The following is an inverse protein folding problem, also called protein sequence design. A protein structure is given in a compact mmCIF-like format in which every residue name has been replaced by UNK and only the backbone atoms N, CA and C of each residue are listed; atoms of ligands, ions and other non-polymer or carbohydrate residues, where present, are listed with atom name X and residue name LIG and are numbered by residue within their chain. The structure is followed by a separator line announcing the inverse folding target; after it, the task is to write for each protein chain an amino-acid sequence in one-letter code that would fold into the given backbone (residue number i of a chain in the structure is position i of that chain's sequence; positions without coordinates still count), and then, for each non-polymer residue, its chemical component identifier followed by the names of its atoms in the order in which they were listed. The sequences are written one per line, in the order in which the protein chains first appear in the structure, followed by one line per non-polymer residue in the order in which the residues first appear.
data_IF_337675981778
#
_entry.id   IF_337675981778
#
_cell.length_a   1.000
_cell.length_b   1.000
_cell.length_c   1.000
_cell.angle_alpha   90.00
_cell.angle_beta   90.00
_cell.angle_gamma   90.00
#
_symmetry.space_group_name_H-M   'P 1'
#
loop_
_entity.id
_entity.type
_entity.pdbx_description
1 polymer ?
#
# COMPACT_ATOMS: atom_id res chain seq x y z
N UNK A 1 -15.66 -5.00 -19.16
CA UNK A 1 -15.71 -4.16 -19.94
C UNK A 1 -14.24 -4.05 -20.48
N UNK A 2 -14.09 -3.81 -21.79
CA UNK A 2 -12.43 -3.52 -22.22
C UNK A 2 -12.43 -2.36 -22.12
N UNK A 3 -11.16 -1.90 -21.67
CA UNK A 3 -10.95 -0.83 -21.28
C UNK A 3 -9.16 -0.07 -21.61
N UNK A 4 -8.43 0.77 -22.18
CA UNK A 4 -6.78 0.81 -22.03
C UNK A 4 -6.61 1.27 -20.52
N UNK A 5 -5.01 1.23 -21.11
CA UNK A 5 -4.37 1.84 -19.45
C UNK A 5 -4.63 3.00 -19.57
N UNK A 6 -4.79 4.05 -20.66
CA UNK A 6 -4.76 5.47 -19.94
C UNK A 6 -6.70 5.29 -18.95
N UNK A 7 -7.73 5.30 -19.91
CA UNK A 7 -8.65 4.72 -19.10
C UNK A 7 -8.81 4.33 -17.46
N UNK A 8 -7.77 2.99 -17.66
CA UNK A 8 -7.55 2.93 -16.30
C UNK A 8 -7.11 3.86 -15.23
N UNK A 9 -6.59 4.51 -15.59
CA UNK A 9 -5.87 5.88 -15.01
C UNK A 9 -6.83 7.04 -14.25
N UNK A 10 -7.74 6.86 -15.40
CA UNK A 10 -8.94 7.76 -15.47
C UNK A 10 -9.91 7.67 -14.38
N UNK A 11 -10.03 6.08 -14.54
CA UNK A 11 -11.03 5.50 -13.36
C UNK A 11 -10.25 5.82 -11.77
N UNK A 12 -8.84 5.46 -11.45
CA UNK A 12 -8.47 5.67 -10.36
C UNK A 12 -8.22 6.97 -10.05
N UNK A 13 -8.14 8.27 -11.35
CA UNK A 13 -8.42 9.86 -10.45
C UNK A 13 -10.31 10.03 -10.28
N UNK A 14 -10.37 9.32 -10.55
CA UNK A 14 -12.01 9.62 -10.53
C UNK A 14 -12.65 9.36 -9.42
N UNK A 15 -11.93 7.89 -8.59
CA UNK A 15 -11.81 7.74 -7.49
C UNK A 15 -11.70 9.34 -6.43
N UNK A 16 -10.57 9.58 -6.55
CA UNK A 16 -9.94 10.78 -5.71
C UNK A 16 -10.93 12.04 -5.98
N UNK A 17 -11.20 12.10 -6.93
CA UNK A 17 -12.39 13.64 -7.69
C UNK A 17 -13.30 12.92 -6.78
N UNK A 18 -14.21 11.86 -6.53
CA UNK A 18 -14.99 11.40 -6.09
C UNK A 18 -15.04 11.76 -4.58
N UNK A 19 -14.14 11.56 -4.14
CA UNK A 19 -14.23 12.03 -2.53
C UNK A 19 -13.91 12.91 -2.28
N UNK A 20 -14.00 14.11 -3.09
CA UNK A 20 -13.11 15.82 -2.77
C UNK A 20 -11.62 16.18 -3.45
N UNK A 21 -10.63 15.43 -3.81
CA UNK A 21 -9.45 16.08 -4.48
C UNK A 21 -9.77 16.69 -6.03
N UNK A 22 -8.64 17.61 -6.30
CA UNK A 22 -8.95 18.33 -7.28
C UNK A 22 -8.27 17.20 -8.41
N UNK A 23 -9.23 17.62 -9.65
CA UNK A 23 -7.94 16.66 -10.75
C UNK A 23 -6.57 17.04 -11.21
N UNK A 24 -6.25 15.95 -11.78
CA UNK A 24 -4.20 15.50 -12.17
C UNK A 24 -4.17 17.09 -12.99
N UNK A 25 -3.34 17.84 -12.98
CA UNK A 25 -2.61 18.48 -13.49
C UNK A 25 -2.34 17.82 -15.42
N UNK A 26 -2.25 19.05 -16.55
CA UNK A 26 -2.56 18.78 -17.61
C UNK A 26 -1.16 17.68 -17.89
N UNK A 27 -0.30 18.21 -17.37
CA UNK A 27 1.18 17.75 -17.28
C UNK A 27 1.30 16.69 -16.55
N UNK A 28 0.91 16.34 -16.04
CA UNK A 28 0.34 14.85 -15.61
C UNK A 28 0.02 13.60 -16.82
N UNK A 29 -0.67 14.28 -17.47
CA UNK A 29 -1.38 13.26 -18.85
C UNK A 29 -0.37 13.27 -19.41
N UNK A 30 0.40 14.77 -19.71
CA UNK A 30 1.34 14.92 -21.03
C UNK A 30 2.73 14.42 -20.96
N UNK A 31 2.99 13.88 -19.28
CA UNK A 31 4.32 13.51 -19.19
C UNK A 31 4.32 12.40 -18.52
N UNK A 32 3.84 11.78 -18.26
CA UNK A 32 3.41 10.77 -17.35
C UNK A 32 3.69 9.39 -18.24
N UNK A 33 4.65 8.23 -18.01
CA UNK A 33 4.92 7.09 -18.90
C UNK A 33 3.81 5.95 -18.24
N UNK A 34 2.85 5.66 -18.93
CA UNK A 34 1.72 4.72 -18.73
C UNK A 34 1.61 3.50 -19.54
N UNK A 35 2.73 3.42 -20.71
CA UNK A 35 3.06 2.61 -21.45
C UNK A 35 4.22 2.14 -21.60
N UNK A 36 4.68 0.83 -21.85
CA UNK A 36 6.30 0.21 -22.07
C UNK A 36 6.68 0.96 -23.20
N UNK A 37 7.66 1.43 -23.30
CA UNK A 37 8.18 2.50 -24.68
C UNK A 37 8.74 1.09 -25.04
N UNK A 38 8.64 0.71 -27.04
CA UNK A 38 9.16 0.39 -27.75
C UNK A 38 10.52 0.72 -27.66
N UNK A 39 11.22 1.81 -27.96
CA UNK A 39 12.37 2.04 -28.66
C UNK A 39 13.39 2.29 -27.87
N UNK A 40 13.10 1.89 -26.34
CA UNK A 40 13.92 2.23 -25.25
C UNK A 40 14.13 1.13 -24.23
N UNK A 41 15.03 0.37 -23.48
CA UNK A 41 14.60 -0.45 -22.49
C UNK A 41 14.20 0.82 -21.13
N UNK A 42 13.47 0.21 -20.24
CA UNK A 42 12.87 0.87 -18.15
C UNK A 42 12.86 -0.23 -17.91
N UNK A 43 12.98 0.52 -16.55
CA UNK A 43 12.54 -0.10 -15.47
C UNK A 43 10.88 -0.26 -15.09
N UNK A 44 9.95 -0.75 -15.62
CA UNK A 44 8.99 -0.96 -15.40
C UNK A 44 8.23 -1.10 -13.85
N UNK A 45 8.74 -1.14 -12.74
CA UNK A 45 8.49 -1.32 -11.40
C UNK A 45 7.40 0.26 -11.13
N UNK A 46 6.50 0.52 -10.93
CA UNK A 46 5.73 1.74 -10.56
C UNK A 46 6.69 2.25 -9.71
N UNK A 47 6.10 3.87 -10.23
CA UNK A 47 6.64 4.94 -9.24
C UNK A 47 6.01 6.36 -9.35
N UNK A 48 5.75 7.24 -8.21
CA UNK A 48 4.90 8.40 -8.34
C UNK A 48 6.72 9.34 -8.42
N UNK A 49 6.55 10.87 -8.94
CA UNK A 49 7.49 11.53 -8.77
C UNK A 49 6.72 12.63 -9.17
N UNK A 50 7.56 14.16 -7.74
CA UNK A 50 7.70 15.43 -7.78
C UNK A 50 8.24 15.67 -8.61
N UNK A 51 8.53 16.33 -9.51
CA UNK A 51 10.21 16.85 -10.24
C UNK A 51 9.74 18.05 -9.84
N UNK A 52 9.30 19.07 -10.17
CA UNK A 52 9.04 20.13 -9.76
C UNK A 52 7.96 20.92 -9.03
N UNK A 53 7.88 20.72 -7.97
CA UNK A 53 6.76 21.37 -7.03
C UNK A 53 6.28 22.99 -6.72
N UNK A 54 7.24 23.54 -7.83
CA UNK A 54 7.08 25.13 -7.73
C UNK A 54 5.87 24.98 -9.32
N UNK A 55 5.74 24.23 -10.68
CA UNK A 55 5.02 24.09 -11.38
C UNK A 55 4.27 22.81 -11.49
N UNK A 56 4.19 22.38 -10.45
CA UNK A 56 3.07 21.40 -10.04
C UNK A 56 3.42 20.04 -11.13
N UNK A 57 5.09 19.66 -11.82
CA UNK A 57 5.15 18.59 -12.57
C UNK A 57 4.71 17.30 -11.80
N UNK A 58 4.11 16.91 -11.61
CA UNK A 58 3.43 15.22 -10.91
C UNK A 58 3.50 14.34 -12.03
N UNK A 59 4.25 12.92 -11.89
CA UNK A 59 4.21 12.19 -12.81
C UNK A 59 4.26 10.90 -12.18
N UNK A 60 3.71 9.72 -12.95
CA UNK A 60 3.86 8.21 -12.62
C UNK A 60 4.61 7.64 -13.58
N UNK A 61 5.52 6.91 -13.21
CA UNK A 61 6.07 5.96 -14.67
C UNK A 61 5.78 4.13 -13.86
N UNK A 62 5.44 3.85 -15.33
CA UNK A 62 4.65 3.04 -15.27
C UNK A 62 4.35 2.02 -16.35
N UNK A 63 4.82 0.27 -16.61
CA UNK A 63 4.38 -0.08 -17.77
C UNK A 63 2.49 -0.59 -17.32
N UNK A 64 2.06 -0.60 -17.64
CA UNK A 64 0.53 -0.79 -17.04
C UNK A 64 0.18 -2.11 -18.11
N UNK A 65 -0.06 -2.96 -17.30
CA UNK A 65 -1.08 -4.12 -18.20
C UNK A 65 -2.53 -4.19 -17.24
N UNK A 66 -3.09 -4.68 -18.24
CA UNK A 66 -5.30 -4.56 -18.24
C UNK A 66 -5.06 -5.77 -17.19
N UNK A 67 -5.07 -5.62 -16.17
CA UNK A 67 -5.37 -6.78 -15.14
C UNK A 67 -5.75 -5.86 -13.87
N UNK A 68 -6.35 -6.39 -12.99
CA UNK A 68 -6.20 -6.32 -11.48
C UNK A 68 -5.49 -5.46 -10.32
N UNK A 69 -4.11 -6.13 -10.40
CA UNK A 69 -3.00 -5.97 -9.75
C UNK A 69 -2.65 -4.39 -10.36
N UNK A 70 -2.44 -4.49 -11.19
CA UNK A 70 -1.98 -2.86 -12.39
C UNK A 70 -3.13 -1.83 -11.44
N UNK A 71 -4.49 -2.10 -11.83
CA UNK A 71 -5.38 -1.47 -11.16
C UNK A 71 -5.60 -1.06 -10.32
N UNK A 72 -4.79 -1.99 -8.51
CA UNK A 72 -4.75 -1.45 -7.77
C UNK A 72 -3.59 -0.59 -7.36
N UNK A 73 -2.74 -0.73 -7.90
CA UNK A 73 -1.28 -0.37 -7.96
C UNK A 73 -1.22 0.94 -8.62
N UNK A 74 -2.31 1.47 -9.78
CA UNK A 74 -2.46 3.22 -10.78
C UNK A 74 -3.10 3.95 -9.14
N UNK A 75 -4.12 3.33 -8.04
CA UNK A 75 -4.67 4.02 -7.23
C UNK A 75 -3.68 4.11 -5.97
N UNK A 76 -2.77 3.19 -5.84
CA UNK A 76 -1.50 3.40 -4.91
C UNK A 76 -0.68 4.22 -5.08
N UNK A 77 -0.21 4.31 -6.54
CA UNK A 77 0.92 5.52 -7.58
C UNK A 77 -0.04 6.65 -7.29
N UNK A 78 -1.54 6.86 -7.87
CA UNK A 78 -2.05 8.47 -7.64
C UNK A 78 -2.34 8.72 -6.18
N UNK A 79 -2.10 7.77 -5.16
CA UNK A 79 -1.91 7.84 -3.66
C UNK A 79 -1.03 9.34 -3.47
N UNK A 80 0.49 8.83 -3.79
CA UNK A 80 1.38 9.56 -3.65
C UNK A 80 1.38 10.68 -4.20
N UNK A 81 0.77 11.02 -5.67
CA UNK A 81 0.66 11.65 -6.59
C UNK A 81 -0.42 13.32 -5.65
N UNK A 82 -1.42 12.69 -5.27
CA UNK A 82 -2.44 13.49 -4.56
C UNK A 82 -1.78 13.81 -2.80
N UNK A 83 -0.81 13.23 -2.79
CA UNK A 83 0.02 13.58 -1.21
C UNK A 83 0.72 14.67 -1.43
N UNK A 84 1.73 15.19 -2.72
CA UNK A 84 2.64 15.39 -3.38
C UNK A 84 1.58 16.50 -3.59
N UNK A 85 0.38 16.81 -4.00
CA UNK A 85 -0.38 18.13 -4.59
C UNK A 85 -0.93 18.71 -2.67
N UNK A 86 -1.29 17.64 -1.75
CA UNK A 86 -1.72 17.95 -0.64
C UNK A 86 -0.87 19.14 0.15
N UNK A 87 0.81 18.64 0.11
CA UNK A 87 1.86 19.47 0.77
C UNK A 87 2.16 20.57 0.01
N UNK A 88 1.75 20.48 -0.97
CA UNK A 88 2.54 21.32 -1.87
C UNK A 88 2.76 22.81 -2.02
N UNK A 89 1.42 23.44 -0.88
CA UNK A 89 2.19 24.50 -0.15
C UNK A 89 2.47 24.92 1.01
N UNK A 90 3.07 24.06 1.32
CA UNK A 90 3.76 24.16 2.50
C UNK A 90 5.60 24.37 1.93
N UNK A 91 6.23 25.48 3.02
CA UNK A 91 7.56 25.66 2.55
C UNK A 91 8.50 24.05 2.26
N UNK A 92 9.23 24.35 1.14
CA UNK A 92 9.82 23.21 0.61
C UNK A 92 10.63 22.15 2.00
N UNK A 93 11.06 22.60 2.82
CA UNK A 93 11.59 21.66 4.09
C UNK A 93 10.55 20.73 4.96
N UNK A 94 9.40 21.07 4.42
CA UNK A 94 7.87 20.60 5.22
C UNK A 94 7.40 19.84 4.13
N UNK A 95 7.86 19.69 2.92
CA UNK A 95 6.91 19.13 1.41
C UNK A 95 7.48 17.67 1.56
N UNK A 96 6.88 16.63 2.82
CA UNK A 96 6.69 15.36 2.28
C UNK A 96 5.86 15.09 3.51
N UNK A 97 5.36 13.56 3.38
CA UNK A 97 4.71 12.72 4.11
C UNK A 97 5.24 13.21 5.92
N UNK A 98 4.01 13.06 6.62
CA UNK A 98 4.49 12.72 8.03
C UNK A 98 5.23 12.21 8.50
N UNK A 99 5.89 10.81 8.03
CA UNK A 99 6.45 10.28 8.48
C UNK A 99 6.45 9.77 6.67
N UNK A 100 7.90 8.69 6.33
CA UNK A 100 8.05 8.05 5.30
C UNK A 100 6.93 6.86 5.38
N UNK A 101 6.21 6.27 6.63
CA UNK A 101 4.95 5.51 6.08
C UNK A 101 4.21 6.16 5.68
N UNK A 102 3.60 7.08 5.67
CA UNK A 102 2.53 7.69 5.69
C UNK A 102 2.34 8.06 3.89
N UNK A 103 2.84 7.72 3.24
CA UNK A 103 2.76 8.43 1.71
C UNK A 103 2.60 6.50 0.95
N UNK A 104 2.98 5.43 1.68
CA UNK A 104 2.73 4.34 1.43
C UNK A 104 1.82 3.75 2.24
N UNK A 105 1.32 4.28 3.38
CA UNK A 105 0.00 4.09 3.88
C UNK A 105 -1.68 4.95 3.26
N UNK A 106 -0.76 5.90 3.01
CA UNK A 106 -2.08 6.66 1.61
C UNK A 106 -2.58 5.73 0.54
N UNK A 107 -1.57 5.62 -0.15
CA UNK A 107 -1.83 4.71 -1.28
C UNK A 107 -2.49 3.53 -1.39
N UNK A 108 -1.92 2.88 -0.12
CA UNK A 108 -2.49 1.47 0.50
C UNK A 108 -4.41 1.64 0.79
N UNK A 109 -4.30 2.88 1.22
CA UNK A 109 -5.52 3.10 2.07
C UNK A 109 -6.70 2.93 1.01
N UNK A 110 -6.03 3.90 -0.08
CA UNK A 110 -7.28 3.59 -1.51
C UNK A 110 -7.80 2.16 -1.88
N UNK A 111 -6.77 1.94 -2.01
CA UNK A 111 -6.85 0.61 -2.50
C UNK A 111 -8.15 -0.45 -1.41
N UNK A 112 -7.74 -0.60 -0.29
CA UNK A 112 -8.77 -1.27 0.66
C UNK A 112 -10.24 -1.34 0.49
N UNK A 113 -10.27 -0.04 -0.25
CA UNK A 113 -11.86 0.78 -0.99
C UNK A 113 -12.57 0.09 -2.31
N UNK A 114 -11.43 -0.53 -2.89
CA UNK A 114 -11.84 -0.99 -4.21
C UNK A 114 -12.36 -2.60 -4.19
N UNK A 115 -13.96 -2.21 -3.57
CA UNK A 115 -14.62 -3.42 -2.59
C UNK A 115 -15.60 -4.06 -4.18
N UNK A 116 -16.09 -5.14 -4.03
CA UNK A 116 -17.19 -5.35 -4.88
C UNK A 116 -18.23 -4.76 -5.55
N UNK A 117 -18.98 -3.61 -4.52
CA UNK A 117 -19.74 -2.53 -4.56
C UNK A 117 -19.14 -1.33 -5.55
N UNK A 118 -18.22 -1.35 -5.10
CA UNK A 118 -17.50 -0.10 -6.11
C UNK A 118 -16.78 -0.48 -7.66
N UNK A 119 -16.68 -1.87 -7.43
CA UNK A 119 -16.38 -2.69 -9.42
C UNK A 119 -17.75 -2.64 -9.76
N UNK A 120 -18.61 -3.01 -9.13
CA UNK A 120 -20.22 -2.75 -9.80
C UNK A 120 -20.88 -1.07 -10.14
N UNK A 121 -20.17 -0.85 -9.41
CA UNK A 121 -20.62 1.05 -9.55
C UNK A 121 -19.89 1.91 -10.62
N UNK A 122 -18.52 1.32 -10.84
CA UNK A 122 -17.77 1.35 -12.14
C UNK A 122 -17.88 0.51 -13.13
N UNK A 123 -18.92 -0.34 -13.32
CA UNK A 123 -19.63 -1.33 -14.35
C UNK A 123 -18.37 -2.30 -14.57
N UNK A 124 -16.94 -2.41 -13.82
CA UNK A 124 -16.15 -3.55 -13.66
C UNK A 124 -16.63 -4.88 -13.69
N UNK A 125 -18.03 -5.20 -12.78
CA UNK A 125 -18.16 -6.32 -12.68
C UNK A 125 -19.83 -6.60 -12.73
N UNK A 126 -21.10 -7.30 -12.82
CA UNK A 126 -22.20 -7.31 -12.67
C UNK A 126 -22.22 -7.48 -10.96
N UNK A 127 -23.96 -7.22 -10.99
CA UNK A 127 -24.18 -7.50 -9.77
C UNK A 127 -24.63 -8.74 -9.12
N UNK A 128 -24.51 -9.84 -10.47
CA UNK A 128 -24.36 -11.13 -9.56
C UNK A 128 -23.07 -11.23 -9.29
N UNK A 129 -22.36 -11.11 -10.22
CA UNK A 129 -20.42 -10.77 -9.53
C UNK A 129 -20.39 -10.50 -8.23
N UNK A 130 -20.73 -9.18 -7.86
CA UNK A 130 -20.24 -8.46 -6.72
C UNK A 130 -21.12 -8.96 -5.74
N UNK A 131 -22.87 -9.42 -5.77
CA UNK A 131 -23.46 -10.30 -4.53
C UNK A 131 -22.71 -11.73 -4.68
N UNK A 132 -22.00 -12.29 -5.51
CA UNK A 132 -21.43 -13.44 -5.61
C UNK A 132 -20.28 -13.43 -4.12
N UNK A 133 -19.32 -11.97 -4.47
CA UNK A 133 -18.07 -12.07 -4.01
C UNK A 133 -18.64 -12.04 -1.98
N UNK A 134 -19.61 -11.10 -1.81
CA UNK A 134 -19.93 -10.35 -0.99
C UNK A 134 -20.46 -11.47 0.05
N UNK A 135 -21.05 -12.84 -0.42
CA UNK A 135 -22.04 -14.22 0.05
C UNK A 135 -20.63 -14.97 0.58
N UNK A 136 -19.80 -14.78 -0.18
CA UNK A 136 -18.43 -15.41 0.01
C UNK A 136 -16.86 -15.42 -0.23
N UNK A 137 -17.11 -14.17 1.20
CA UNK A 137 -15.57 -13.33 1.39
C UNK A 137 -14.46 -14.30 1.57
N UNK A 138 -14.61 -15.71 1.76
CA UNK A 138 -13.03 -15.60 2.53
C UNK A 138 -12.02 -16.12 1.44
N UNK A 139 -12.46 -16.62 0.29
CA UNK A 139 -11.28 -16.35 -1.25
C UNK A 139 -11.05 -15.19 -0.99
N UNK A 140 -11.60 -14.12 -1.53
CA UNK A 140 -11.12 -12.45 -1.21
C UNK A 140 -10.15 -12.14 -0.78
N UNK A 141 -10.81 -12.83 0.72
CA UNK A 141 -10.17 -12.17 2.14
C UNK A 141 -8.34 -12.70 2.34
N UNK A 142 -8.73 -13.89 1.39
CA UNK A 142 -7.24 -14.93 1.74
C UNK A 142 -6.47 -14.65 0.72
N UNK A 143 -6.49 -14.10 -0.54
CA UNK A 143 -6.35 -13.52 -1.23
C UNK A 143 -5.34 -12.15 -0.87
N UNK A 144 -6.23 -11.36 0.00
CA UNK A 144 -5.61 -9.85 0.21
C UNK A 144 -4.68 -10.10 1.92
N UNK A 145 -5.21 -11.27 2.66
CA UNK A 145 -4.13 -11.73 3.30
C UNK A 145 -2.69 -12.21 3.09
N UNK A 146 -2.87 -12.78 1.97
CA UNK A 146 -1.68 -13.52 1.54
C UNK A 146 -0.50 -12.62 0.97
N UNK A 147 -1.24 -11.54 0.22
CA UNK A 147 -0.46 -10.20 -0.51
C UNK A 147 -0.61 -9.29 0.51
N UNK A 148 -1.08 -8.97 1.88
CA UNK A 148 -0.76 -7.85 2.47
C UNK A 148 -0.64 -8.42 4.28
N UNK A 149 -0.65 -9.90 4.60
CA UNK A 149 -0.30 -9.54 6.23
C UNK A 149 1.00 -10.19 5.98
N UNK A 150 1.43 -10.76 5.02
CA UNK A 150 2.65 -11.72 5.27
C UNK A 150 3.68 -11.04 4.55
N UNK A 151 3.52 -9.51 4.42
CA UNK A 151 4.00 -8.33 4.12
C UNK A 151 4.68 -7.98 5.62
N UNK A 152 4.26 -7.98 6.52
CA UNK A 152 4.50 -7.18 8.01
C UNK A 152 6.07 -8.12 8.59
N UNK A 153 5.59 -9.28 8.41
CA UNK A 153 6.84 -9.79 8.71
C UNK A 153 8.11 -9.70 8.17
N UNK A 154 7.61 -9.78 6.61
CA UNK A 154 9.19 -9.31 5.52
C UNK A 154 9.32 -8.15 5.73
N UNK A 155 8.65 -6.86 5.87
CA UNK A 155 9.18 -5.96 6.20
C UNK A 155 10.40 -5.36 6.88
N UNK A 156 9.41 -6.40 8.28
CA UNK A 156 10.14 -5.86 9.41
C UNK A 156 11.53 -6.78 9.38
N UNK A 157 11.64 -7.89 9.04
CA UNK A 157 13.13 -8.70 8.80
C UNK A 157 14.05 -7.94 8.20
N UNK A 158 13.53 -7.47 7.04
CA UNK A 158 14.56 -6.87 5.97
C UNK A 158 15.37 -5.66 6.76
N UNK A 159 14.37 -4.90 7.20
CA UNK A 159 15.36 -3.97 8.00
C UNK A 159 16.24 -4.18 9.59
N UNK A 160 15.79 -5.10 9.90
CA UNK A 160 16.38 -5.67 11.04
C UNK A 160 17.76 -6.78 10.36
N UNK A 161 18.17 -7.26 8.96
CA UNK A 161 18.84 -7.43 8.70
C UNK A 161 19.56 -5.81 7.87
N UNK A 162 18.83 -5.48 7.56
CA UNK A 162 19.94 -4.29 7.21
C UNK A 162 20.41 -3.80 8.58
N UNK A 163 19.71 -3.01 9.69
CA UNK A 163 20.19 -2.36 10.24
C UNK A 163 21.58 -3.13 10.90
N UNK A 164 21.36 -4.95 11.01
CA UNK A 164 22.91 -5.63 11.78
C UNK A 164 23.57 -5.50 10.90
N UNK A 165 23.83 -5.06 9.32
CA UNK A 165 24.94 -4.96 8.21
C UNK A 165 25.48 -3.11 8.81
N UNK A 166 24.41 -2.24 8.86
CA UNK A 166 25.14 -1.19 8.90
C UNK A 166 25.78 -0.90 10.71
N UNK A 167 25.18 -1.66 11.62
CA UNK A 167 25.65 -1.36 12.87
C UNK A 167 27.25 -2.54 13.09
N UNK A 168 27.24 -3.51 12.18
CA UNK A 168 28.45 -4.10 12.23
C UNK A 168 27.86 -5.44 12.97
N UNK A 169 26.87 -5.59 13.20
CA UNK A 169 26.39 -7.37 14.04
C UNK A 169 26.28 -8.13 13.02
N UNK A 170 26.42 -8.04 11.98
CA UNK A 170 26.15 -9.07 10.31
C UNK A 170 27.22 -8.36 10.26
N UNK A 171 28.39 -9.25 10.26
CA UNK A 171 29.70 -9.17 9.36
C UNK A 171 29.23 -9.88 7.63
N UNK A 172 30.67 -9.29 6.52
CA UNK A 172 30.84 -9.64 5.66
C UNK A 172 30.41 -11.16 5.43
N UNK A 173 30.94 -11.87 6.25
CA UNK A 173 31.08 -13.92 6.16
C UNK A 173 29.76 -14.35 6.43
N UNK A 174 28.87 -13.59 6.75
CA UNK A 174 27.19 -13.74 7.35
C UNK A 174 26.30 -12.84 6.25
N UNK A 175 26.15 -12.35 5.69
CA UNK A 175 25.23 -11.70 4.90
C UNK A 175 24.24 -12.35 4.33
N UNK A 176 24.88 -13.61 3.47
CA UNK A 176 23.42 -14.74 3.19
C UNK A 176 22.59 -15.70 3.82
N UNK A 177 23.93 -16.13 5.19
CA UNK A 177 23.19 -16.75 6.06
C UNK A 177 22.40 -16.30 7.04
N UNK A 178 22.80 -14.67 7.79
CA UNK A 178 21.89 -14.38 8.43
C UNK A 178 20.80 -13.70 7.72
N UNK A 179 20.59 -13.62 6.79
CA UNK A 179 19.45 -13.33 5.91
C UNK A 179 18.30 -14.46 5.83
N UNK A 180 18.98 -15.99 5.30
CA UNK A 180 18.45 -16.97 5.36
C UNK A 180 17.81 -17.71 6.61
N UNK A 181 18.55 -16.85 7.79
CA UNK A 181 18.18 -17.38 9.40
C UNK A 181 17.31 -16.40 9.36
N UNK A 182 16.89 -15.21 9.21
CA UNK A 182 15.76 -14.04 9.46
C UNK A 182 14.41 -15.02 8.48
N UNK A 183 14.77 -14.63 7.18
CA UNK A 183 13.34 -15.70 6.60
C UNK A 183 12.98 -16.67 7.43
N UNK A 184 13.88 -17.88 7.98
CA UNK A 184 12.95 -18.84 8.90
C UNK A 184 12.68 -18.44 9.77
N UNK A 185 13.25 -17.29 10.82
CA UNK A 185 12.62 -16.79 11.66
C UNK A 185 11.44 -16.17 11.99
N UNK A 186 10.93 -15.14 10.97
CA UNK A 186 10.07 -14.32 10.32
C UNK A 186 9.33 -15.24 9.58
N UNK A 187 9.61 -15.88 8.46
CA UNK A 187 8.20 -15.76 8.15
C UNK A 187 8.28 -17.78 7.52
N UNK A 188 8.93 -18.32 8.02
CA UNK A 188 9.43 -19.90 8.13
C UNK A 188 9.44 -20.34 6.46
N UNK A 189 10.45 -19.35 6.05
CA UNK A 189 10.62 -20.28 4.33
C UNK A 189 12.24 -20.17 4.55
N UNK A 190 12.77 -21.26 3.82
CA UNK A 190 13.80 -22.28 4.20
C UNK A 190 14.19 -22.10 2.66
N UNK A 191 15.95 -22.11 2.56
CA UNK A 191 16.10 -22.73 0.80
C UNK A 191 15.81 -23.81 0.52
N UNK A 192 15.82 -24.01 -0.59
CA UNK A 192 15.86 -25.75 -1.32
C UNK A 192 16.74 -26.31 -1.17
N UNK A 193 17.74 -25.40 -1.49
CA UNK A 193 19.06 -26.07 -1.55
C UNK A 193 20.51 -25.43 -0.75
N UNK A 194 21.60 -25.83 -0.61
CA UNK A 194 22.24 -25.32 -0.03
C UNK A 194 22.65 -23.57 -0.68
N UNK A 195 22.83 -22.62 0.35
CA UNK A 195 22.99 -21.13 -0.12
C UNK A 195 24.37 -20.75 0.87
N UNK A 196 25.34 -20.57 0.04
CA UNK A 196 26.97 -20.20 1.02
C UNK A 196 26.43 -18.87 0.91
N UNK A 197 27.68 -17.89 1.15
CA UNK A 197 28.15 -16.79 1.44
C UNK A 197 28.96 -16.87 0.15
N UNK A 198 28.97 -17.15 -0.89
CA UNK A 198 29.48 -16.97 -2.04
C UNK A 198 28.22 -16.37 -3.02
N UNK A 199 26.76 -16.65 -2.28
CA UNK A 199 25.85 -15.92 -2.92
C UNK A 199 25.38 -14.41 -1.96
N UNK A 200 24.63 -13.48 -2.75
CA UNK A 200 23.98 -12.50 -2.26
C UNK A 200 22.27 -12.52 -2.60
N UNK A 201 21.77 -12.91 -1.47
CA UNK A 201 20.54 -13.26 -1.62
C UNK A 201 19.53 -11.86 -1.83
N UNK A 202 19.87 -11.61 -0.69
CA UNK A 202 19.53 -9.82 -0.11
C UNK A 202 19.59 -9.04 -1.09
N UNK A 203 20.65 -9.03 -2.07
CA UNK A 203 20.60 -7.88 -3.14
C UNK A 203 19.41 -8.80 -4.01
N UNK A 204 18.97 -9.63 -4.84
CA UNK A 204 18.07 -9.56 -5.21
C UNK A 204 16.85 -8.87 -5.36
N UNK A 205 16.40 -8.09 -3.86
CA UNK A 205 15.32 -7.13 -3.50
C UNK A 205 15.69 -5.95 -3.73
N UNK A 206 15.16 -5.39 -4.89
CA UNK A 206 15.55 -4.22 -5.71
C UNK A 206 15.74 -3.12 -4.64
N UNK A 207 14.96 -2.92 -3.63
CA UNK A 207 15.25 -2.08 -2.71
C UNK A 207 16.54 -1.98 -1.31
N UNK A 208 17.36 -3.09 -1.75
CA UNK A 208 18.34 -3.38 -0.65
C UNK A 208 19.79 -2.78 -1.85
N UNK A 209 19.61 -3.00 -3.09
CA UNK A 209 20.83 -2.13 -4.04
C UNK A 209 20.33 -0.97 -4.17
N UNK A 210 19.29 -0.44 -4.21
CA UNK A 210 18.31 0.65 -4.19
C UNK A 210 18.76 1.61 -3.03
N UNK A 211 19.14 0.82 -2.29
CA UNK A 211 19.39 2.22 -0.67
C UNK A 211 17.89 2.82 -0.04
N UNK A 212 16.84 1.71 -0.45
CA UNK A 212 15.36 2.37 -0.22
C UNK A 212 15.01 2.04 1.29
N UNK A 213 14.95 2.71 2.20
CA UNK A 213 14.43 2.33 3.58
C UNK A 213 13.33 0.99 3.29
N UNK A 214 12.65 0.25 4.51
CA UNK A 214 11.81 -0.47 4.11
C UNK A 214 10.94 -0.72 5.74
N UNK A 215 11.47 -0.18 6.48
CA UNK A 215 10.28 0.28 7.84
C UNK A 215 9.68 0.79 7.34
N UNK A 216 9.19 1.64 6.14
CA UNK A 216 8.39 2.66 5.88
C UNK A 216 6.97 1.47 5.46
N UNK A 217 7.37 0.21 4.97
CA UNK A 217 6.50 -0.89 4.72
C UNK A 217 5.64 -1.44 5.38
N UNK A 218 6.18 -1.57 6.40
CA UNK A 218 5.95 -2.14 7.80
C UNK A 218 4.96 -1.51 8.46
N UNK A 219 5.22 -0.07 8.44
CA UNK A 219 4.44 1.14 9.23
C UNK A 219 2.72 1.37 8.31
N UNK A 220 3.37 1.70 7.10
CA UNK A 220 2.47 1.40 6.44
C UNK A 220 1.22 0.64 6.35
N UNK A 221 1.76 -0.42 6.36
CA UNK A 221 0.89 -1.36 6.47
C UNK A 221 -0.19 -1.89 7.55
N UNK A 222 0.83 -1.23 9.09
CA UNK A 222 -0.22 -1.03 9.74
C UNK A 222 -1.25 0.25 9.67
N UNK A 223 -0.72 1.38 9.45
CA UNK A 223 -1.38 2.55 9.30
C UNK A 223 -2.49 2.57 8.28
N UNK A 224 -2.76 1.54 7.33
CA UNK A 224 -3.40 1.85 6.32
C UNK A 224 -5.24 1.41 6.67
N UNK A 225 -4.68 0.26 7.53
CA UNK A 225 -5.78 -0.32 8.20
C UNK A 225 -6.26 0.29 9.36
N UNK A 226 -5.61 1.02 9.84
CA UNK A 226 -6.41 1.85 11.21
C UNK A 226 -6.85 3.26 10.66
N UNK A 227 -6.28 3.77 9.33
CA UNK A 227 -6.95 4.77 8.21
C UNK A 227 -8.30 4.16 7.87
N UNK A 228 -8.75 3.29 7.53
CA UNK A 228 -9.71 2.91 6.69
C UNK A 228 -10.62 2.36 7.83
N UNK A 229 -10.02 1.73 9.08
CA UNK A 229 -11.28 1.80 10.28
C UNK A 229 -11.83 3.16 10.83
N UNK A 230 -11.03 3.65 10.49
CA UNK A 230 -10.83 5.57 11.42
C UNK A 230 -12.42 5.79 10.00
N UNK A 231 -11.66 5.96 9.03
CA UNK A 231 -12.60 6.72 7.99
C UNK A 231 -14.49 5.76 7.89
N UNK A 232 -14.23 4.72 7.84
CA UNK A 232 -15.39 3.99 8.07
C UNK A 232 -16.43 3.82 8.94
N UNK A 233 -15.54 4.16 9.89
CA UNK A 233 -16.25 4.52 11.46
C UNK A 233 -16.96 6.10 11.45
N UNK A 234 -16.16 6.79 10.68
CA UNK A 234 -16.33 8.37 10.66
C UNK A 234 -17.40 8.59 9.94
N UNK A 235 -17.69 7.81 8.88
CA UNK A 235 -18.94 7.82 7.69
C UNK A 235 -20.06 6.92 8.04
N UNK A 236 -20.23 5.88 9.60
CA UNK A 236 -21.35 5.52 10.24
C UNK A 236 -21.24 4.11 9.41
N UNK A 237 -20.72 3.71 8.76
CA UNK A 237 -20.69 2.11 7.68
C UNK A 237 -21.24 0.86 9.19
N UNK A 238 -22.08 0.17 8.68
CA UNK A 238 -22.70 -0.82 9.72
C UNK A 238 -22.40 -1.94 8.65
N UNK A 239 -21.20 -2.64 8.99
CA UNK A 239 -21.13 -4.05 8.08
C UNK A 239 -19.55 -4.13 8.76
N UNK A 240 -18.97 -5.22 7.92
CA UNK A 240 -17.57 -5.78 7.82
C UNK A 240 -16.68 -4.81 7.08
N UNK A 241 -15.18 -4.52 7.84
CA UNK A 241 -14.34 -3.21 7.46
C UNK A 241 -13.97 -3.64 5.98
N UNK A 242 -13.95 -5.04 5.53
CA UNK A 242 -13.40 -5.35 4.22
C UNK A 242 -14.60 -5.21 2.87
N UNK A 243 -15.77 -4.80 3.43
CA UNK A 243 -17.10 -4.08 2.62
C UNK A 243 -17.13 -2.80 2.76
N UNK A 244 -15.95 -1.98 3.62
CA UNK A 244 -16.39 -0.61 3.25
C UNK A 244 -15.84 -0.01 2.46
N UNK A 245 -16.31 1.10 1.47
CA UNK A 245 -15.50 1.74 0.80
C UNK A 245 -16.11 3.12 1.02
N UNK A 246 -14.80 4.13 1.05
CA UNK A 246 -15.12 5.50 0.63
C UNK A 246 -15.09 5.94 0.09
N UNK A 247 -15.56 5.46 -1.16
CA UNK A 247 -15.82 6.38 -2.70
C UNK A 247 -17.08 7.13 -2.68
N UNK A 248 -16.82 8.10 -3.41
CA UNK A 248 -18.03 9.22 -3.42
C UNK A 248 -17.86 9.85 -1.80
N UNK A 249 -17.29 9.59 -0.84
CA UNK A 249 -17.87 10.02 0.24
C UNK A 249 -16.89 11.29 0.49
N UNK A 250 -17.38 12.51 0.13
CA UNK A 250 -16.61 13.67 -0.10
C UNK A 250 -15.92 14.24 2.43
N UNK A 251 -16.64 13.57 3.07
CA UNK A 251 -16.61 13.93 4.53
C UNK A 251 -15.32 13.03 4.94
N UNK A 252 -14.90 11.66 4.47
CA UNK A 252 -14.00 10.74 4.28
C UNK A 252 -12.93 11.72 3.31
N UNK A 253 -12.91 11.70 2.13
CA UNK A 253 -12.03 12.26 1.60
C UNK A 253 -11.35 14.01 2.39
N UNK A 254 -12.51 14.80 2.98
CA UNK A 254 -11.97 16.00 3.34
C UNK A 254 -11.18 15.77 4.49
N UNK A 255 -11.19 14.69 5.78
CA UNK A 255 -10.24 14.26 6.23
C UNK A 255 -8.97 13.70 5.78
N UNK A 256 -9.06 12.93 4.89
CA UNK A 256 -7.67 12.69 4.58
C UNK A 256 -6.77 14.06 4.05
N UNK A 257 -7.27 14.79 2.88
CA UNK A 257 -6.78 16.12 2.24
C UNK A 257 -6.40 16.94 3.29
N UNK A 258 -7.08 17.04 4.82
CA UNK A 258 -6.51 17.98 5.98
C UNK A 258 -5.75 17.11 6.16
N UNK A 259 -5.51 15.58 6.32
CA UNK A 259 -4.15 15.35 7.54
C UNK A 259 -3.03 15.20 5.90
N UNK A 260 -3.38 15.45 4.80
CA UNK A 260 -2.11 14.94 4.13
C UNK A 260 -1.24 16.20 4.17
N UNK A 261 -2.43 17.37 4.31
CA UNK A 261 -1.86 18.85 3.60
C UNK A 261 -1.11 19.20 4.84
N UNK A 262 -1.10 18.70 5.98
CA UNK A 262 -0.03 18.87 7.07
C UNK A 262 1.32 18.71 6.93
N UNK A 263 1.78 17.71 6.09
CA UNK A 263 3.10 17.25 5.48
C UNK A 263 3.81 17.14 6.28
N UNK A 264 5.40 17.60 6.69
CA UNK A 264 5.97 17.43 7.65
C UNK A 264 6.08 18.74 8.33
N UNK A 265 5.21 19.18 8.29
CA UNK A 265 4.86 20.63 9.86
C UNK A 265 4.67 20.26 10.81
N UNK A 266 4.10 19.08 11.34
CA UNK A 266 3.93 18.75 12.72
C UNK A 266 4.57 17.45 12.85
N UNK A 267 4.49 17.24 14.44
CA UNK A 267 4.97 15.44 14.54
C UNK A 267 4.22 14.66 14.10
N UNK A 268 4.18 13.34 13.21
CA UNK A 268 3.74 12.16 12.64
C UNK A 268 2.39 11.86 13.48
N UNK A 269 2.62 11.99 14.76
CA UNK A 269 1.79 12.05 15.45
C UNK A 269 0.20 12.66 15.71
N UNK A 270 0.50 13.56 15.87
CA UNK A 270 -0.53 15.08 15.11
C UNK A 270 -1.42 14.46 14.34
N UNK A 271 -0.68 14.17 13.03
CA UNK A 271 -1.61 13.65 11.66
C UNK A 271 -2.24 12.51 11.46
N UNK A 272 -1.35 11.46 12.01
CA UNK A 272 -2.03 10.48 12.63
C UNK A 272 -3.28 10.81 13.58
N UNK A 273 -3.25 11.71 14.40
CA UNK A 273 -4.49 11.71 15.48
C UNK A 273 -5.15 12.18 14.48
N UNK A 274 -5.10 13.54 13.99
CA UNK A 274 -5.69 14.32 12.64
C UNK A 274 -7.19 13.11 11.82
N UNK A 275 -6.49 11.94 12.30
CA UNK A 275 -7.17 11.09 10.96
C UNK A 275 -7.78 9.83 11.62
N UNK A 276 -7.04 9.64 12.66
CA UNK A 276 -7.87 8.01 13.32
C UNK A 276 -8.25 8.90 14.87
N UNK A 277 -7.88 10.01 15.35
CA UNK A 277 -8.22 9.88 16.55
C UNK A 277 -7.80 9.83 17.92
N UNK A 278 -6.37 8.74 17.46
CA UNK A 278 -5.62 8.20 18.67
C UNK A 278 -3.86 8.81 18.10
N UNK A 279 -3.13 8.78 18.82
CA UNK A 279 -2.03 8.66 18.92
C UNK A 279 -0.90 7.44 18.50
N UNK A 280 -1.38 6.16 18.68
CA UNK A 280 -0.98 4.64 18.70
C UNK A 280 -0.94 4.41 18.02
N UNK A 281 0.09 3.50 17.22
CA UNK A 281 -0.38 2.42 16.11
C UNK A 281 -0.52 1.48 17.41
N UNK A 282 -1.39 0.42 16.06
CA UNK A 282 -2.00 -0.67 16.54
C UNK A 282 -2.12 -2.14 15.70
N UNK A 283 -2.19 -2.76 15.81
CA UNK A 283 -2.62 -3.80 14.29
C UNK A 283 -3.58 -4.67 14.81
N UNK A 284 -4.05 -3.99 15.69
CA UNK A 284 -5.83 -4.55 15.63
C UNK A 284 -6.72 -4.18 15.04
N UNK A 285 -6.74 -2.93 13.80
CA UNK A 285 -7.53 -2.81 12.59
C UNK A 285 -7.21 -3.86 11.81
N UNK A 286 -5.86 -4.29 11.43
CA UNK A 286 -5.76 -5.34 10.96
C UNK A 286 -6.72 -7.11 11.51
N UNK A 287 -6.71 -7.44 12.36
CA UNK A 287 -7.77 -8.16 13.08
C UNK A 287 -8.56 -8.09 13.05
N UNK A 288 -9.58 -6.43 13.08
CA UNK A 288 -10.68 -6.17 13.02
C UNK A 288 -11.41 -6.35 11.04
N UNK A 289 -10.37 -5.88 10.36
CA UNK A 289 -10.53 -5.84 8.97
C UNK A 289 -11.05 -7.41 8.27
N UNK A 290 -10.05 -8.86 9.06
CA UNK A 290 -9.71 -9.91 8.84
C UNK A 290 -10.74 -10.92 9.61
N UNK A 291 -11.50 -10.16 10.10
CA UNK A 291 -12.20 -10.64 10.98
C UNK A 291 -12.80 -12.35 11.05
N UNK A 292 -13.74 -12.17 9.35
CA UNK A 292 -14.04 -13.05 8.97
C UNK A 292 -13.53 -14.43 8.86
N UNK A 293 -12.16 -13.89 8.03
CA UNK A 293 -11.21 -14.94 7.58
C UNK A 293 -10.76 -15.39 8.87
N UNK A 294 -10.40 -14.83 10.27
CA UNK A 294 -9.56 -15.74 11.04
C UNK A 294 -10.61 -16.24 11.62
N UNK A 295 -11.92 -15.52 11.88
CA UNK A 295 -13.17 -16.92 12.43
C UNK A 295 -13.48 -18.14 11.65
N UNK A 296 -12.81 -18.10 10.23
CA UNK A 296 -13.27 -19.36 9.35
C UNK A 296 -11.84 -19.72 9.65
N UNK A 297 -10.25 -19.56 9.70
CA UNK A 297 -8.78 -20.17 10.12
C UNK A 297 -9.01 -20.85 11.40
N UNK A 298 -9.81 -20.49 12.92
CA UNK A 298 -9.60 -20.86 13.78
C UNK A 298 -10.95 -21.92 13.73
N UNK A 299 -11.81 -21.98 12.99
CA UNK A 299 -12.49 -23.53 12.98
C UNK A 299 -12.18 -24.51 12.35
N UNK A 300 -11.26 -24.22 10.85
CA UNK A 300 -10.30 -24.90 9.93
C UNK A 300 -9.00 -25.22 10.77
N UNK A 301 -8.75 -25.01 11.90
CA UNK A 301 -7.62 -25.17 12.49
C UNK A 301 -7.56 -25.98 13.87
N UNK A 302 -8.80 -25.37 14.51
CA UNK A 302 -9.09 -26.33 16.00
C UNK A 302 -7.78 -27.51 16.32
N UNK A 303 -8.35 -28.65 15.37
CA UNK A 303 -6.97 -29.67 15.79
C UNK A 303 -5.41 -30.01 14.86
N UNK A 304 -5.02 -28.31 14.53
CA UNK A 304 -3.85 -28.47 14.04
C UNK A 304 -2.57 -27.58 14.80
N UNK A 305 -1.63 -28.44 14.88
CA UNK A 305 -0.41 -27.41 15.32
C UNK A 305 -0.08 -26.64 14.23
N UNK A 306 0.00 -25.28 14.64
CA UNK A 306 0.39 -24.22 13.53
C UNK A 306 1.60 -23.47 13.64
N UNK A 307 2.19 -23.28 12.95
CA UNK A 307 3.73 -22.66 13.18
C UNK A 307 4.49 -23.54 12.32
N UNK A 308 5.90 -23.37 12.82
CA UNK A 308 6.92 -23.58 11.97
C UNK A 308 8.34 -23.67 12.96
N UNK A 309 7.54 -23.82 14.31
CA UNK A 309 9.22 -24.19 15.22
C UNK A 309 9.43 -25.60 15.68
#
# INVERSE_FOLDING_TARGET
KEIDEIEMVEYAEDFFISIGFESLPETFWERSLFVKPRDRSVVCHASAWNLDPTTNDLRIKMCIERNEDDFITIHHELGHIFYYQAYNHLPTLFQGGANDGFHEAFGDLLTLSITPDYLKEIEFISEEEANLAKDDPIGLLMKQALEGVVVVPWALMLDKWRSGVFNGEITEDQLNSSWWQLREEYQGISTSEERSEEYFDPGAKYHIPGNTPYTRYYLARIMQYQFHEALCNQINFDGYLHECSIYGNKEAGQKIISTMAMGESLPWQDAFENLTGTRQLSGKSILNYYAPLKEWLDEQNKNRTCGWN
#
